data_IF_908064182665
#
_entry.id   IF_908064182665
#
_cell.length_a   1.000
_cell.length_b   1.000
_cell.length_c   1.000
_cell.angle_alpha   90.00
_cell.angle_beta   90.00
_cell.angle_gamma   90.00
#
_symmetry.space_group_name_H-M   'P 1'
#
loop_
_entity.id
_entity.type
_entity.pdbx_description
1 polymer ?
#
# COMPACT_ATOMS: atom_id res chain seq x y z
N UNK A 1 -29.81 41.52 -15.63
CA UNK A 1 -31.03 41.58 -14.87
C UNK A 1 -31.52 40.12 -15.29
N UNK A 2 -32.23 40.13 -14.35
CA UNK A 2 -32.86 38.86 -13.78
C UNK A 2 -32.08 37.74 -12.96
N UNK A 3 -31.99 37.68 -11.97
CA UNK A 3 -31.69 36.29 -10.78
C UNK A 3 -33.31 35.18 -10.91
N UNK A 4 -32.91 34.56 -11.10
CA UNK A 4 -33.65 33.13 -10.84
C UNK A 4 -33.38 32.14 -9.38
N UNK A 5 -34.20 32.66 -8.83
CA UNK A 5 -34.51 31.91 -7.34
C UNK A 5 -35.07 30.47 -7.59
N UNK A 6 -34.52 29.17 -7.15
CA UNK A 6 -35.15 28.02 -7.26
C UNK A 6 -35.28 27.66 -5.90
N UNK A 7 -36.70 27.46 -5.45
CA UNK A 7 -36.80 27.30 -3.92
C UNK A 7 -36.59 25.22 -3.76
N UNK A 8 -36.57 24.47 -3.16
CA UNK A 8 -36.63 23.37 -3.21
C UNK A 8 -37.96 23.10 -1.47
N UNK A 9 -38.87 22.23 -2.02
CA UNK A 9 -39.10 22.13 -0.66
C UNK A 9 -39.56 20.71 -0.44
N UNK A 10 -39.25 20.55 0.99
CA UNK A 10 -39.01 19.24 1.68
C UNK A 10 -40.11 19.06 1.58
N UNK A 11 -40.57 17.29 1.69
CA UNK A 11 -41.67 16.63 1.77
C UNK A 11 -41.22 15.65 2.90
N UNK A 12 -41.83 15.64 4.43
CA UNK A 12 -41.71 15.07 4.97
C UNK A 12 -43.14 13.70 5.33
N UNK A 13 -42.95 12.44 5.01
CA UNK A 13 -43.82 11.81 4.85
C UNK A 13 -43.71 11.05 6.33
N UNK A 14 -44.45 11.09 7.27
CA UNK A 14 -45.03 10.18 8.85
C UNK A 14 -45.46 9.35 8.37
N UNK A 15 -45.30 7.56 8.92
CA UNK A 15 -46.13 6.54 8.94
C UNK A 15 -46.68 6.16 10.22
N UNK A 16 -47.53 6.26 10.66
CA UNK A 16 -48.20 5.33 12.31
C UNK A 16 -48.46 4.49 11.69
N UNK A 17 -47.92 3.49 12.45
CA UNK A 17 -48.57 2.13 12.42
C UNK A 17 -48.79 1.56 14.22
N UNK A 18 -50.14 1.28 14.19
CA UNK A 18 -50.87 0.88 15.76
C UNK A 18 -50.06 -0.66 16.27
N UNK A 19 -49.95 -0.78 17.21
CA UNK A 19 -50.02 -2.34 17.60
C UNK A 19 -51.51 -3.19 18.00
N UNK A 20 -51.24 -4.19 18.03
CA UNK A 20 -52.28 -5.00 19.18
C UNK A 20 -51.42 -6.37 19.33
N UNK A 21 -51.40 -7.09 20.49
CA UNK A 21 -51.29 -7.41 21.22
C UNK A 21 -51.37 -8.66 20.90
N UNK A 22 -51.00 -9.95 21.30
CA UNK A 22 -51.37 -11.21 21.76
C UNK A 22 -50.68 -12.27 22.86
N UNK A 23 -50.78 -12.93 23.58
CA UNK A 23 -50.66 -13.58 24.73
C UNK A 23 -49.94 -15.12 24.18
N UNK A 24 -48.67 -15.47 25.22
CA UNK A 24 -48.61 -16.46 25.94
C UNK A 24 -48.27 -17.84 25.33
N UNK A 25 -47.49 -18.46 25.82
CA UNK A 25 -47.18 -19.94 26.02
C UNK A 25 -45.59 -20.22 26.34
N UNK A 26 -45.09 -20.85 27.31
CA UNK A 26 -44.51 -21.97 27.37
C UNK A 26 -42.55 -21.84 27.00
N UNK A 27 -41.79 -21.81 27.61
CA UNK A 27 -40.25 -22.11 28.06
C UNK A 27 -40.01 -23.54 27.14
N UNK A 28 -39.12 -23.76 26.56
CA UNK A 28 -37.73 -25.22 27.20
C UNK A 28 -36.07 -23.72 26.76
N UNK A 29 -35.67 -23.98 27.75
CA UNK A 29 -34.75 -23.98 27.80
C UNK A 29 -33.25 -24.62 26.86
N UNK A 30 -32.93 -23.77 26.36
CA UNK A 30 -31.64 -24.30 25.12
C UNK A 30 -30.09 -23.21 25.45
N UNK A 31 -29.47 -23.91 25.67
CA UNK A 31 -27.78 -23.70 26.03
C UNK A 31 -27.44 -22.64 25.49
N UNK A 32 -26.66 -21.41 26.28
CA UNK A 32 -25.71 -20.51 25.70
C UNK A 32 -24.55 -20.60 25.17
N UNK A 33 -24.71 -20.91 23.89
CA UNK A 33 -23.39 -20.82 23.00
C UNK A 33 -23.09 -19.38 22.82
N UNK A 34 -21.90 -19.14 24.09
CA UNK A 34 -21.16 -17.72 23.92
C UNK A 34 -20.50 -17.09 22.56
N UNK A 35 -21.29 -16.07 22.04
CA UNK A 35 -20.77 -15.36 20.77
C UNK A 35 -19.44 -14.68 21.17
N UNK A 36 -18.21 -15.28 21.19
CA UNK A 36 -17.38 -14.31 21.73
C UNK A 36 -17.13 -13.55 19.93
N UNK A 37 -17.14 -12.41 20.00
CA UNK A 37 -16.70 -11.17 19.37
C UNK A 37 -15.69 -11.47 19.02
N UNK A 38 -15.54 -11.86 18.24
CA UNK A 38 -13.53 -11.64 17.61
C UNK A 38 -13.71 -9.86 17.33
N UNK A 39 -13.59 -9.01 17.57
CA UNK A 39 -13.28 -7.62 17.39
C UNK A 39 -12.51 -6.85 17.72
N UNK A 40 -11.21 -7.44 17.93
CA UNK A 40 -10.28 -6.97 17.91
C UNK A 40 -9.03 -6.40 16.93
N UNK A 41 -8.85 -4.99 16.68
CA UNK A 41 -7.57 -4.79 15.58
C UNK A 41 -6.64 -5.69 15.77
N UNK A 42 -6.35 -6.06 14.39
CA UNK A 42 -5.12 -7.00 14.12
C UNK A 42 -3.89 -6.36 14.52
N UNK A 43 -2.82 -6.59 15.52
CA UNK A 43 -1.81 -5.98 16.37
C UNK A 43 -1.08 -6.42 15.16
N UNK A 44 0.37 -5.83 14.79
CA UNK A 44 1.01 -6.32 13.78
C UNK A 44 1.62 -7.72 14.61
N UNK A 45 2.04 -8.89 14.33
CA UNK A 45 2.71 -9.56 14.04
C UNK A 45 4.23 -9.48 14.52
N UNK A 46 4.38 -9.73 16.18
CA UNK A 46 6.35 -9.74 16.26
C UNK A 46 6.48 -10.90 16.04
N UNK A 47 7.56 -10.48 15.70
CA UNK A 47 8.82 -11.81 14.70
C UNK A 47 9.62 -12.10 16.06
N UNK A 48 9.30 -12.88 16.30
CA UNK A 48 10.65 -13.66 17.61
C UNK A 48 12.20 -13.75 16.87
N UNK A 49 12.81 -12.97 16.03
CA UNK A 49 13.76 -13.30 15.15
C UNK A 49 14.74 -13.25 16.00
N UNK A 50 15.47 -14.42 16.21
CA UNK A 50 16.80 -14.82 17.01
C UNK A 50 17.63 -13.92 16.97
N UNK A 51 18.20 -12.91 18.00
CA UNK A 51 19.52 -12.15 18.28
C UNK A 51 20.43 -12.50 17.22
N UNK A 52 20.31 -12.26 15.96
CA UNK A 52 22.15 -12.50 15.46
C UNK A 52 22.76 -11.18 15.47
N UNK A 53 24.01 -11.56 15.55
CA UNK A 53 24.90 -10.17 15.82
C UNK A 53 24.85 -9.14 14.55
N UNK A 54 24.38 -9.98 13.57
CA UNK A 54 24.30 -8.54 12.13
C UNK A 54 22.80 -7.90 12.42
N UNK A 55 23.10 -6.26 11.90
CA UNK A 55 21.84 -5.55 11.77
C UNK A 55 20.95 -6.10 10.44
N UNK A 56 19.91 -6.17 10.75
CA UNK A 56 18.43 -6.34 9.71
C UNK A 56 18.84 -5.26 8.38
N UNK A 57 19.25 -6.24 7.34
CA UNK A 57 19.54 -5.17 6.00
C UNK A 57 18.39 -6.47 5.19
N UNK A 58 18.02 -5.02 4.51
CA UNK A 58 16.73 -5.61 3.81
C UNK A 58 16.81 -4.96 2.06
N UNK A 59 16.08 -5.37 0.89
CA UNK A 59 16.30 -4.81 0.01
C UNK A 59 15.22 -4.40 -0.89
N UNK A 60 14.52 -2.98 -1.27
CA UNK A 60 13.81 -2.69 -2.16
C UNK A 60 13.75 -2.32 -3.68
N UNK A 61 12.87 -3.01 -4.07
CA UNK A 61 12.70 -2.60 -5.46
C UNK A 61 11.43 -2.52 -5.94
N UNK A 62 11.31 -2.09 -6.92
CA UNK A 62 9.67 -2.27 -7.64
C UNK A 62 9.38 -1.30 -8.88
N UNK A 63 8.69 -1.21 -9.73
CA UNK A 63 8.65 -0.80 -11.25
C UNK A 63 9.38 -1.60 -11.76
N UNK A 64 9.40 -2.53 -11.97
CA UNK A 64 10.02 -3.87 -12.36
C UNK A 64 9.46 -5.46 -12.40
N UNK A 65 9.57 -6.01 -13.51
CA UNK A 65 10.34 -5.81 -14.46
C UNK A 65 9.52 -4.96 -15.97
N UNK A 66 9.92 -4.31 -16.69
CA UNK A 66 9.23 -3.52 -17.72
C UNK A 66 9.59 -3.94 -19.28
N UNK A 67 9.00 -4.49 -20.16
CA UNK A 67 9.39 -4.91 -21.45
C UNK A 67 9.98 -6.25 -21.30
N UNK A 68 10.36 -6.52 -22.31
CA UNK A 68 10.80 -7.76 -22.83
C UNK A 68 12.42 -8.36 -22.26
N UNK A 69 13.31 -7.12 -22.33
CA UNK A 69 14.66 -7.13 -21.92
C UNK A 69 14.49 -7.52 -20.38
N UNK A 70 13.81 -6.55 -19.56
CA UNK A 70 13.84 -6.32 -18.08
C UNK A 70 13.27 -7.93 -17.94
N UNK A 71 12.24 -8.44 -18.51
CA UNK A 71 11.61 -9.77 -18.11
C UNK A 71 12.43 -10.88 -18.00
N UNK A 72 13.39 -10.93 -19.29
CA UNK A 72 14.10 -11.75 -19.28
C UNK A 72 15.44 -11.55 -18.38
N UNK A 73 15.25 -10.41 -17.87
CA UNK A 73 16.83 -10.22 -16.99
C UNK A 73 16.18 -10.47 -15.85
N UNK A 74 15.47 -10.52 -15.13
CA UNK A 74 14.57 -10.46 -13.74
C UNK A 74 15.05 -11.22 -12.84
N UNK A 75 14.88 -13.26 -13.52
CA UNK A 75 15.68 -13.99 -13.15
C UNK A 75 16.86 -13.58 -12.51
N UNK A 76 17.95 -13.94 -13.24
CA UNK A 76 19.06 -13.31 -12.79
C UNK A 76 18.99 -11.81 -11.88
N UNK A 77 18.64 -10.98 -11.76
CA UNK A 77 18.75 -9.95 -11.13
C UNK A 77 17.72 -10.35 -9.26
N UNK A 78 16.80 -11.21 -9.58
CA UNK A 78 16.72 -12.20 -8.15
C UNK A 78 18.05 -12.58 -7.86
N UNK A 79 18.53 -13.68 -8.68
CA UNK A 79 19.88 -14.25 -8.02
C UNK A 79 20.60 -13.55 -7.90
N UNK A 80 21.01 -12.76 -8.21
CA UNK A 80 22.26 -11.63 -7.45
C UNK A 80 21.18 -11.04 -5.58
N UNK A 81 20.38 -10.31 -5.57
CA UNK A 81 19.46 -10.52 -4.43
C UNK A 81 20.07 -11.63 -3.57
N UNK A 82 19.35 -12.95 -4.00
CA UNK A 82 20.02 -13.79 -3.06
C UNK A 82 20.92 -14.51 -2.87
N UNK A 83 22.04 -13.63 -3.73
CA UNK A 83 23.61 -13.72 -3.36
C UNK A 83 24.27 -13.05 -1.99
N UNK A 84 23.53 -11.62 -1.99
CA UNK A 84 23.90 -11.35 -1.12
C UNK A 84 23.41 -11.54 0.61
N UNK A 85 24.62 -12.01 1.42
CA UNK A 85 24.20 -13.19 2.61
C UNK A 85 23.69 -11.68 3.88
N UNK A 86 23.58 -10.89 3.45
CA UNK A 86 23.50 -9.47 3.89
C UNK A 86 21.53 -9.49 4.49
N UNK A 87 21.15 -9.37 2.84
CA UNK A 87 19.52 -9.55 2.58
C UNK A 87 18.58 -10.62 3.36
N UNK A 88 17.95 -10.13 4.27
CA UNK A 88 17.31 -11.09 4.99
C UNK A 88 15.68 -10.99 4.60
N UNK A 89 15.07 -9.94 3.71
CA UNK A 89 13.88 -9.76 3.32
C UNK A 89 13.81 -8.75 1.85
N UNK A 90 13.09 -8.99 1.61
CA UNK A 90 12.96 -8.26 -0.32
C UNK A 90 11.61 -7.60 0.03
N UNK A 91 11.27 -5.94 -0.44
CA UNK A 91 10.43 -5.61 -0.56
C UNK A 91 9.64 -5.01 -2.01
N UNK A 92 8.96 -5.16 -2.78
CA UNK A 92 8.61 -5.02 -4.03
C UNK A 92 7.58 -3.64 -4.01
N UNK A 93 7.94 -2.97 -4.61
CA UNK A 93 6.78 -1.75 -4.37
C UNK A 93 5.93 -1.43 -5.37
N UNK A 94 5.27 -2.47 -6.13
CA UNK A 94 4.29 -2.52 -7.29
C UNK A 94 5.19 -2.39 -8.39
N UNK A 95 3.50 -2.56 -9.53
CA UNK A 95 4.38 -1.83 -10.75
C UNK A 95 5.05 -2.98 -11.84
N UNK A 96 4.92 -4.21 -11.41
CA UNK A 96 5.11 -5.70 -11.71
C UNK A 96 5.39 -5.39 -13.55
N UNK A 97 4.89 -4.77 -14.17
CA UNK A 97 4.86 -4.75 -15.79
C UNK A 97 4.54 -2.76 -15.54
N UNK A 98 4.27 -2.54 -17.36
CA UNK A 98 4.70 -1.30 -17.47
C UNK A 98 3.55 -0.98 -17.94
N UNK A 99 3.10 0.28 -17.88
CA UNK A 99 1.60 1.16 -18.42
C UNK A 99 0.94 0.95 -19.47
N UNK A 100 1.75 -0.34 -20.41
CA UNK A 100 1.40 -0.74 -22.05
C UNK A 100 1.26 -1.79 -22.48
N UNK A 101 1.75 -2.80 -21.32
CA UNK A 101 1.86 -3.98 -21.49
C UNK A 101 0.66 -5.22 -21.02
N UNK A 102 0.28 -5.78 -21.84
CA UNK A 102 -1.04 -6.61 -21.60
C UNK A 102 -1.35 -7.17 -20.05
N UNK A 103 -2.32 -6.99 -19.28
CA UNK A 103 -2.88 -7.67 -17.82
C UNK A 103 -3.72 -9.24 -17.95
N UNK A 104 -3.08 -9.52 -18.47
CA UNK A 104 -3.21 -11.19 -19.12
C UNK A 104 -2.91 -12.37 -17.84
N UNK A 105 -3.44 -13.19 -17.65
CA UNK A 105 -3.24 -14.24 -16.53
C UNK A 105 -2.28 -14.64 -16.86
N UNK A 106 -1.81 -15.17 -17.98
CA UNK A 106 -0.63 -15.45 -18.72
C UNK A 106 0.85 -14.99 -17.86
N UNK A 107 0.64 -13.34 -17.83
CA UNK A 107 1.59 -12.86 -17.74
C UNK A 107 1.83 -12.24 -15.99
N UNK A 108 0.90 -12.76 -14.69
CA UNK A 108 0.66 -12.64 -13.82
C UNK A 108 1.52 -13.82 -13.17
N UNK A 109 0.74 -14.99 -13.89
CA UNK A 109 1.02 -16.80 -13.71
C UNK A 109 3.33 -16.80 -14.16
N UNK A 110 3.65 -15.70 -14.86
CA UNK A 110 4.93 -15.58 -15.54
C UNK A 110 5.96 -15.03 -14.48
N UNK A 111 5.00 -14.11 -13.78
CA UNK A 111 5.93 -13.11 -12.81
C UNK A 111 5.67 -13.37 -11.25
N UNK A 112 4.56 -14.36 -11.13
CA UNK A 112 4.44 -15.17 -9.94
C UNK A 112 5.21 -15.99 -10.05
N UNK A 113 5.77 -16.76 -10.95
CA UNK A 113 6.93 -17.50 -10.90
C UNK A 113 8.64 -17.24 -10.66
N UNK A 114 8.74 -16.17 -11.01
CA UNK A 114 9.90 -15.15 -10.79
C UNK A 114 10.06 -15.03 -9.29
N UNK A 115 8.61 -14.43 -8.92
CA UNK A 115 8.65 -14.02 -7.51
C UNK A 115 9.26 -15.54 -6.71
N UNK A 116 8.72 -16.98 -7.08
CA UNK A 116 9.37 -17.59 -5.99
C UNK A 116 10.37 -17.96 -6.62
N UNK A 117 11.18 -17.59 -6.99
CA UNK A 117 12.41 -17.66 -7.08
C UNK A 117 13.24 -16.87 -5.93
N UNK A 118 12.57 -15.54 -4.93
CA UNK A 118 13.35 -15.10 -4.14
C UNK A 118 13.43 -16.41 -3.05
N UNK A 119 14.97 -16.24 -2.44
CA UNK A 119 14.81 -17.09 -1.49
C UNK A 119 14.83 -17.03 0.25
N UNK A 120 14.37 -15.16 -0.07
CA UNK A 120 14.48 -14.51 1.72
C UNK A 120 12.51 -14.83 1.64
N UNK A 121 12.02 -13.79 2.92
CA UNK A 121 11.04 -13.45 2.80
C UNK A 121 10.71 -12.36 1.49
N UNK A 122 9.82 -12.34 1.22
CA UNK A 122 9.58 -11.57 -0.60
C UNK A 122 8.12 -10.40 -0.02
N UNK A 123 8.05 -9.02 0.35
CA UNK A 123 6.62 -8.41 0.63
C UNK A 123 6.29 -7.39 -0.39
N UNK A 124 5.63 -7.45 -1.03
CA UNK A 124 4.84 -7.30 -2.33
C UNK A 124 3.48 -6.42 -2.23
N UNK A 125 3.84 -5.19 -2.37
CA UNK A 125 2.24 -3.94 -2.61
C UNK A 125 2.10 -4.12 -4.52
N UNK A 126 0.75 -4.02 -5.33
CA UNK A 126 -0.01 -3.91 -6.10
C UNK A 126 0.61 -2.42 -6.71
N UNK A 127 0.97 -1.73 -7.43
CA UNK A 127 0.93 -0.93 -8.72
C UNK A 127 -0.45 -0.69 -9.20
N UNK A 128 -0.37 0.25 -9.86
CA UNK A 128 -1.15 0.54 -10.90
C UNK A 128 -1.44 0.22 -12.12
N UNK A 129 -0.74 -0.41 -12.55
CA UNK A 129 -0.29 -0.83 -14.21
C UNK A 129 -0.61 -2.42 -14.05
N UNK A 130 -0.79 -2.85 -12.84
CA UNK A 130 -1.39 -4.51 -12.53
C UNK A 130 -2.71 -4.60 -12.41
N UNK A 131 -3.35 -3.19 -12.32
CA UNK A 131 -4.97 -3.36 -12.17
C UNK A 131 -5.61 -2.34 -12.51
N UNK A 132 -5.54 -1.30 -11.76
CA UNK A 132 -6.36 -0.24 -12.53
C UNK A 132 -6.08 0.64 -13.60
N UNK A 133 -4.82 0.10 -14.25
CA UNK A 133 -4.64 1.16 -15.64
C UNK A 133 -4.92 -0.06 -16.77
N UNK A 134 -5.28 -1.43 -16.12
CA UNK A 134 -5.99 -2.69 -17.14
C UNK A 134 -7.00 -2.70 -17.94
N UNK A 135 -7.50 -0.94 -18.02
CA UNK A 135 -8.60 -0.49 -18.66
C UNK A 135 -8.43 -0.37 -20.11
N UNK A 136 -6.90 0.14 -19.98
CA UNK A 136 -6.18 1.05 -21.14
C UNK A 136 -6.22 -0.13 -22.27
N UNK A 137 -6.71 0.55 -23.82
CA UNK A 137 -6.81 -0.71 -24.78
C UNK A 137 -5.83 -1.37 -25.11
N UNK A 138 -4.23 -0.84 -24.66
CA UNK A 138 -2.88 -1.66 -24.94
C UNK A 138 -2.64 -2.59 -23.81
N UNK A 139 -3.39 -2.67 -22.80
CA UNK A 139 -3.40 -3.46 -21.88
C UNK A 139 -4.10 -4.27 -21.94
N UNK A 140 -5.45 -4.37 -22.97
CA UNK A 140 -6.06 -5.75 -22.71
C UNK A 140 -8.01 -4.95 -22.74
N UNK A 141 -7.96 -3.92 -22.04
CA UNK A 141 -9.25 -3.11 -21.96
C UNK A 141 -9.39 -4.39 -21.17
N UNK A 142 -9.11 -4.83 -19.58
CA UNK A 142 -9.89 -5.47 -18.55
C UNK A 142 -10.68 -4.45 -17.84
N UNK A 143 -11.84 -5.24 -17.38
CA UNK A 143 -12.37 -4.70 -15.80
C UNK A 143 -10.81 -5.00 -14.90
N UNK A 144 -10.98 -3.57 -14.36
CA UNK A 144 -9.70 -3.36 -13.12
C UNK A 144 -9.96 -3.78 -11.88
N UNK A 145 -10.84 -4.10 -11.27
CA UNK A 145 -11.86 -4.86 -10.56
C UNK A 145 -11.44 -6.03 -10.38
N UNK A 146 -11.68 -6.96 -11.93
CA UNK A 146 -11.18 -8.25 -12.25
C UNK A 146 -10.17 -8.55 -11.82
N UNK A 147 -9.14 -7.46 -12.44
CA UNK A 147 -7.46 -7.53 -12.18
C UNK A 147 -7.18 -7.37 -10.83
N UNK A 148 -7.69 -6.81 -10.08
CA UNK A 148 -7.33 -6.54 -8.40
C UNK A 148 -8.01 -8.11 -7.46
N UNK A 149 -8.82 -8.86 -8.37
CA UNK A 149 -9.04 -9.92 -7.40
C UNK A 149 -8.04 -11.19 -8.29
N UNK A 150 -7.77 -11.07 -9.49
CA UNK A 150 -6.45 -11.94 -10.34
C UNK A 150 -5.78 -12.06 -9.65
N UNK A 151 -5.00 -10.26 -9.01
CA UNK A 151 -3.94 -10.00 -8.43
C UNK A 151 -3.73 -10.49 -7.07
N UNK A 152 -5.00 -10.23 -6.08
CA UNK A 152 -4.92 -11.01 -5.26
C UNK A 152 -4.98 -12.08 -5.17
N UNK A 153 -5.82 -13.42 -5.63
CA UNK A 153 -5.41 -14.52 -5.72
C UNK A 153 -3.95 -14.93 -5.97
N UNK A 154 -3.71 -14.25 -6.85
CA UNK A 154 -2.11 -14.69 -7.82
C UNK A 154 -1.02 -14.53 -6.73
N UNK A 155 -0.53 -13.31 -6.23
CA UNK A 155 0.11 -12.85 -5.34
C UNK A 155 -0.06 -12.76 -3.70
N UNK A 156 -1.44 -13.36 -3.32
CA UNK A 156 -1.41 -13.55 -1.59
C UNK A 156 -2.12 -14.68 -1.33
N UNK A 157 -1.86 -15.94 -2.24
CA UNK A 157 -2.63 -17.06 -1.64
C UNK A 157 -2.71 -17.49 -0.61
N UNK A 158 -1.90 -17.36 0.64
CA UNK A 158 -2.13 -17.24 2.68
C UNK A 158 -1.60 -16.10 2.79
N UNK A 159 -3.13 -15.66 3.44
CA UNK A 159 -3.34 -14.45 4.12
C UNK A 159 -2.13 -14.44 5.04
N UNK A 160 -1.71 -13.57 5.78
CA UNK A 160 -0.78 -13.33 6.71
C UNK A 160 0.60 -14.34 6.67
N UNK A 161 0.91 -14.49 5.31
CA UNK A 161 2.17 -15.17 4.93
C UNK A 161 3.05 -14.04 3.79
N UNK A 162 4.36 -14.07 4.47
CA UNK A 162 4.91 -12.70 3.09
C UNK A 162 5.28 -14.39 1.56
N UNK A 163 5.83 -13.61 0.40
CA UNK A 163 6.01 -14.73 -0.60
C UNK A 163 7.49 -14.94 -0.27
N UNK A 164 8.14 -15.54 -1.29
CA UNK A 164 9.25 -16.11 -1.24
C UNK A 164 9.37 -17.76 -0.60
N UNK A 165 10.85 -18.23 -0.67
CA UNK A 165 11.05 -19.80 -0.39
C UNK A 165 10.91 -19.94 1.00
N UNK A 166 11.34 -18.67 1.86
CA UNK A 166 11.69 -18.85 3.49
C UNK A 166 10.54 -18.06 4.09
N UNK A 167 9.05 -18.14 3.95
CA UNK A 167 8.19 -16.90 4.38
C UNK A 167 8.03 -16.89 5.77
N UNK A 168 7.59 -15.60 6.03
CA UNK A 168 7.55 -15.10 7.50
C UNK A 168 5.92 -15.02 7.95
N UNK A 169 5.38 -14.56 9.25
CA UNK A 169 4.06 -14.53 9.06
C UNK A 169 4.22 -13.29 9.30
N UNK A 170 3.03 -12.47 9.14
CA UNK A 170 2.80 -10.82 9.06
C UNK A 170 1.31 -10.83 9.48
N UNK A 171 1.26 -9.75 9.96
CA UNK A 171 -0.35 -9.12 10.36
C UNK A 171 -1.04 -8.57 9.04
N UNK A 172 -2.29 -9.26 8.51
CA UNK A 172 -2.78 -8.73 7.48
C UNK A 172 -4.17 -8.16 7.38
N UNK A 173 -4.68 -7.61 6.67
CA UNK A 173 -6.30 -6.62 6.50
C UNK A 173 -7.14 -8.18 5.85
N UNK A 174 -6.58 -9.14 5.68
CA UNK A 174 -7.20 -10.07 4.86
C UNK A 174 -8.93 -10.63 5.37
N UNK A 175 -9.21 -10.30 6.34
CA UNK A 175 -10.25 -10.48 7.16
C UNK A 175 -11.18 -9.02 6.93
N UNK A 176 -10.86 -7.66 6.37
CA UNK A 176 -11.10 -7.22 5.53
C UNK A 176 -11.34 -7.04 4.10
N UNK A 177 -10.76 -8.10 3.49
CA UNK A 177 -10.79 -7.97 2.21
C UNK A 177 -9.09 -7.15 1.16
N UNK A 178 -8.38 -6.85 2.50
CA UNK A 178 -7.40 -6.43 1.94
C UNK A 178 -5.88 -6.91 2.01
N UNK A 179 -6.20 -7.80 1.58
CA UNK A 179 -4.66 -9.38 1.95
C UNK A 179 -3.48 -8.89 1.69
N UNK A 180 -3.35 -7.54 0.60
CA UNK A 180 -2.33 -6.86 0.12
C UNK A 180 -1.64 -6.23 1.82
N UNK A 181 -2.69 -5.65 2.46
CA UNK A 181 -2.31 -4.73 3.27
C UNK A 181 -1.11 -5.35 4.41
N UNK A 182 -0.15 -5.48 4.69
CA UNK A 182 0.17 -6.18 6.06
C UNK A 182 1.13 -5.40 6.63
N UNK A 183 1.66 -5.93 7.68
CA UNK A 183 2.41 -5.82 8.81
C UNK A 183 3.56 -5.90 9.61
N UNK A 184 4.26 -5.67 10.14
CA UNK A 184 5.33 -6.72 10.87
C UNK A 184 6.49 -5.57 11.37
N UNK A 185 6.99 -6.15 12.60
CA UNK A 185 8.13 -5.74 13.27
C UNK A 185 9.45 -6.03 13.16
N UNK A 186 10.35 -5.43 12.96
CA UNK A 186 11.68 -6.20 13.38
C UNK A 186 12.51 -5.27 13.43
N UNK A 187 14.00 -5.44 14.53
CA UNK A 187 14.96 -5.14 15.42
C UNK A 187 14.16 -3.71 15.73
N UNK A 188 13.35 -3.23 16.25
CA UNK A 188 12.59 -1.73 16.88
C UNK A 188 12.08 -1.00 15.89
N UNK A 189 12.00 -1.57 14.68
CA UNK A 189 11.20 -0.98 13.51
C UNK A 189 9.81 -1.20 12.87
N UNK A 190 8.75 -0.88 12.71
CA UNK A 190 7.85 -1.33 12.70
C UNK A 190 7.52 -0.97 10.94
N UNK A 191 6.88 -2.16 10.34
CA UNK A 191 6.67 -2.15 9.06
C UNK A 191 5.45 -2.12 8.38
N UNK A 192 4.70 -1.50 7.56
CA UNK A 192 3.70 -1.94 6.92
C UNK A 192 4.28 -1.68 5.21
N UNK A 193 3.11 -2.46 4.45
CA UNK A 193 2.94 -2.29 3.02
C UNK A 193 1.31 -2.30 2.84
N UNK A 194 1.02 -0.66 2.14
CA UNK A 194 0.22 -0.19 2.39
C UNK A 194 -0.08 -0.14 0.54
N UNK A 195 -1.54 -0.15 0.32
CA UNK A 195 -1.96 -0.41 -1.08
C UNK A 195 -2.40 0.49 -1.68
N UNK A 196 -1.40 1.72 -1.82
CA UNK A 196 -1.95 3.32 -2.28
C UNK A 196 -1.37 3.19 -3.40
N UNK A 197 -1.75 3.49 -4.68
CA UNK A 197 -1.44 2.72 -6.45
C UNK A 197 -1.68 4.55 -6.80
N UNK A 198 -0.32 4.78 -7.99
CA UNK A 198 -0.98 5.81 -8.49
C UNK A 198 -2.67 6.12 -9.42
N UNK A 199 -2.55 6.61 -10.39
CA UNK A 199 -4.07 7.11 -11.02
C UNK A 199 -4.89 7.62 -10.38
N UNK A 200 -4.37 8.68 -9.61
CA UNK A 200 -5.07 9.30 -8.64
C UNK A 200 -6.13 8.18 -7.29
N UNK A 201 -5.28 7.08 -6.76
CA UNK A 201 -5.19 5.90 -6.14
C UNK A 201 -6.45 5.26 -6.36
N UNK A 202 -6.45 5.42 -7.93
CA UNK A 202 -7.18 4.71 -8.78
C UNK A 202 -8.91 4.93 -8.86
N UNK A 203 -8.79 6.73 -8.82
CA UNK A 203 -10.01 7.34 -8.93
C UNK A 203 -9.90 8.22 -10.59
N UNK A 204 -8.65 7.65 -11.08
CA UNK A 204 -8.96 7.88 -12.35
C UNK A 204 -9.93 7.48 -13.29
N UNK A 205 -10.75 8.47 -14.25
CA UNK A 205 -11.59 7.44 -15.10
C UNK A 205 -11.17 6.76 -16.07
N UNK A 206 -11.92 5.53 -16.07
CA UNK A 206 -11.11 4.48 -16.81
C UNK A 206 -11.98 4.13 -18.38
N UNK A 207 -11.25 5.07 -18.88
CA UNK A 207 -11.31 6.10 -19.76
C UNK A 207 -10.93 5.08 -21.36
N UNK A 208 -10.20 3.96 -20.92
CA UNK A 208 -9.74 2.97 -21.75
C UNK A 208 -10.92 1.66 -22.06
N UNK A 209 -12.23 2.08 -20.64
CA UNK A 209 -13.57 1.18 -20.95
C UNK A 209 -14.67 2.20 -22.17
N UNK A 210 -13.94 3.56 -22.50
CA UNK A 210 -15.33 4.52 -22.80
C UNK A 210 -15.90 5.31 -21.45
N UNK A 211 -15.71 5.10 -20.35
CA UNK A 211 -15.85 5.63 -19.11
C UNK A 211 -14.79 7.24 -19.26
N UNK A 212 -15.93 8.55 -18.67
CA UNK A 212 -15.22 9.57 -18.59
C UNK A 212 -15.74 10.21 -17.26
N UNK A 213 -15.82 9.55 -16.03
CA UNK A 213 -15.80 9.33 -14.31
C UNK A 213 -15.79 8.19 -13.97
N UNK A 214 -15.29 7.97 -12.17
CA UNK A 214 -15.36 7.18 -11.46
C UNK A 214 -16.52 6.29 -11.92
N UNK A 215 -16.85 5.14 -11.65
CA UNK A 215 -17.80 3.79 -11.65
C UNK A 215 -17.92 4.08 -10.02
N UNK A 216 -19.64 3.52 -9.56
CA UNK A 216 -19.70 3.66 -8.38
C UNK A 216 -19.47 2.37 -7.82
N UNK A 217 -18.79 1.61 -8.45
CA UNK A 217 -17.92 0.25 -7.82
C UNK A 217 -16.34 0.78 -7.74
N UNK A 218 -15.72 1.17 -8.36
CA UNK A 218 -14.56 1.98 -8.71
C UNK A 218 -14.56 3.01 -7.28
N UNK A 219 -15.47 4.02 -7.12
CA UNK A 219 -15.58 4.79 -6.05
C UNK A 219 -15.74 4.33 -4.69
N UNK A 220 -16.34 3.01 -4.82
CA UNK A 220 -16.44 2.16 -3.21
C UNK A 220 -15.34 1.44 -2.88
N UNK A 221 -14.52 0.98 -3.90
CA UNK A 221 -13.37 0.54 -3.68
C UNK A 221 -12.25 1.41 -3.22
N UNK A 222 -12.18 2.22 -3.80
CA UNK A 222 -11.27 3.52 -3.20
C UNK A 222 -11.63 4.08 -1.84
N UNK A 223 -13.14 3.82 -1.50
CA UNK A 223 -13.25 4.69 -0.28
C UNK A 223 -12.86 3.48 0.75
N UNK A 224 -13.16 2.24 0.66
CA UNK A 224 -13.25 0.93 1.19
C UNK A 224 -11.68 0.94 1.39
N UNK A 225 -10.72 0.84 0.60
CA UNK A 225 -9.34 0.66 0.31
C UNK A 225 -8.74 1.93 0.98
N UNK A 226 -9.13 3.17 1.07
CA UNK A 226 -8.53 3.90 1.75
C UNK A 226 -8.64 4.07 3.34
N UNK A 227 -10.08 3.78 4.04
CA UNK A 227 -9.90 3.39 4.99
C UNK A 227 -9.55 2.14 5.43
N UNK A 228 -9.10 1.37 5.35
CA UNK A 228 -8.70 0.27 5.25
C UNK A 228 -6.68 0.49 5.54
N UNK A 229 -6.52 1.20 4.37
CA UNK A 229 -4.81 1.77 4.45
C UNK A 229 -4.71 2.74 5.72
N UNK A 230 -5.42 3.81 5.86
CA UNK A 230 -5.52 4.72 6.89
C UNK A 230 -5.41 3.91 8.32
N UNK A 231 -6.68 3.12 8.30
CA UNK A 231 -6.39 2.08 9.51
C UNK A 231 -4.97 1.44 9.77
N UNK A 232 -4.66 0.83 8.92
CA UNK A 232 -3.22 0.03 8.92
C UNK A 232 -1.65 1.14 9.15
N UNK A 233 -1.91 2.55 8.80
CA UNK A 233 -0.82 3.06 8.60
C UNK A 233 -1.13 3.53 10.60
N UNK A 234 -2.16 3.82 11.49
CA UNK A 234 -2.56 3.95 12.46
C UNK A 234 -2.08 2.72 13.18
N UNK A 235 -2.73 1.76 12.82
CA UNK A 235 -2.82 0.56 13.95
C UNK A 235 -0.89 0.35 13.60
N UNK A 236 -0.30 0.25 12.80
CA UNK A 236 1.34 0.34 12.68
C UNK A 236 2.30 1.56 13.67
N UNK A 237 1.71 2.59 13.53
CA UNK A 237 2.69 3.73 14.71
C UNK A 237 1.86 3.37 16.28
N UNK A 238 0.51 2.67 16.08
CA UNK A 238 0.50 2.57 16.93
C UNK A 238 1.16 1.58 18.11
N UNK A 239 1.62 0.62 17.45
CA UNK A 239 1.73 -1.01 17.35
C UNK A 239 4.09 -0.28 18.08
N UNK A 240 4.19 0.82 17.07
CA UNK A 240 5.69 1.15 17.27
C UNK A 240 5.70 2.06 19.00
N UNK A 241 4.93 2.97 18.82
CA UNK A 241 4.75 3.34 20.28
C UNK A 241 4.60 2.36 21.50
N UNK A 242 3.46 1.50 21.29
CA UNK A 242 3.72 0.84 22.62
C UNK A 242 4.82 -0.13 22.95
N UNK A 243 5.41 -0.69 21.65
CA UNK A 243 6.47 -1.51 21.51
C UNK A 243 8.09 -0.85 21.64
N UNK A 244 7.68 0.46 21.75
CA UNK A 244 8.68 1.41 21.63
C UNK A 244 9.89 1.34 20.59
N UNK A 245 9.53 0.53 19.41
CA UNK A 245 9.97 0.94 18.33
C UNK A 245 10.70 2.56 17.89
N UNK A 246 12.04 2.49 17.09
CA UNK A 246 12.92 3.34 17.41
C UNK A 246 12.16 4.24 16.00
N UNK A 247 12.20 3.36 14.72
CA UNK A 247 11.41 3.91 13.27
C UNK A 247 10.39 3.32 13.26
N UNK A 248 9.72 3.99 11.81
CA UNK A 248 8.57 3.36 11.40
C UNK A 248 8.35 3.82 9.80
N UNK A 249 8.27 2.61 9.17
CA UNK A 249 8.53 2.32 7.50
C UNK A 249 7.71 1.89 6.92
N UNK A 250 7.12 2.61 6.10
CA UNK A 250 5.93 2.44 4.99
C UNK A 250 6.14 2.16 3.94
N UNK A 251 5.70 1.31 3.34
CA UNK A 251 6.08 0.86 1.37
C UNK A 251 4.41 1.16 0.93
N UNK A 252 4.69 1.80 -0.30
CA UNK A 252 3.80 1.76 -1.00
C UNK A 252 4.18 1.93 -2.26
N UNK A 253 3.45 1.63 -3.36
CA UNK A 253 3.86 2.12 -4.97
C UNK A 253 3.42 3.78 -5.58
N UNK A 254 2.36 4.42 -4.96
CA UNK A 254 2.15 5.98 -5.72
C UNK A 254 2.89 6.59 -4.76
N UNK A 255 3.48 7.57 -5.96
CA UNK A 255 4.27 8.63 -5.32
C UNK A 255 3.26 10.06 -5.49
N UNK A 256 2.99 10.15 -4.02
CA UNK A 256 2.02 11.24 -3.50
C UNK A 256 2.58 12.63 -3.59
N UNK A 257 3.57 12.70 -4.08
CA UNK A 257 4.72 13.77 -4.12
C UNK A 257 5.87 13.48 -5.00
N UNK A 258 5.26 13.72 -6.28
CA UNK A 258 5.86 13.28 -7.32
C UNK A 258 6.69 14.70 -8.00
N UNK A 259 8.10 14.40 -7.62
CA UNK A 259 8.92 16.01 -7.78
C UNK A 259 8.99 16.02 -9.74
N UNK A 260 8.40 14.74 -10.05
CA UNK A 260 8.92 15.10 -11.82
C UNK A 260 7.64 15.98 -12.61
N UNK A 261 6.93 16.27 -11.81
CA UNK A 261 5.53 16.68 -12.25
C UNK A 261 5.53 18.27 -11.52
N UNK A 262 6.23 19.25 -12.36
CA UNK A 262 6.40 20.64 -12.05
C UNK A 262 5.22 21.10 -11.14
N UNK A 263 4.03 21.13 -11.69
CA UNK A 263 3.21 21.70 -11.23
C UNK A 263 1.96 20.91 -11.16
N UNK A 264 1.80 19.68 -10.02
CA UNK A 264 0.46 18.83 -10.31
C UNK A 264 -0.72 19.77 -9.86
N UNK A 265 -1.80 18.89 -10.77
CA UNK A 265 -2.88 19.37 -10.64
C UNK A 265 -3.50 18.60 -9.49
N UNK A 266 -4.38 19.30 -8.37
CA UNK A 266 -4.92 19.10 -7.36
C UNK A 266 -6.08 17.80 -7.75
N UNK A 267 -6.74 18.03 -8.82
CA UNK A 267 -7.53 17.20 -9.45
C UNK A 267 -6.94 15.95 -9.94
N UNK A 268 -5.48 15.75 -9.95
CA UNK A 268 -5.11 14.59 -10.21
C UNK A 268 -4.27 13.49 -9.06
N UNK A 269 -4.63 14.34 -7.81
CA UNK A 269 -3.60 13.71 -6.40
C UNK A 269 -4.88 14.04 -5.29
N UNK A 270 -6.24 14.34 -5.69
CA UNK A 270 -6.79 14.72 -4.45
C UNK A 270 -7.38 13.44 -3.39
N UNK A 271 -7.39 12.35 -4.42
CA UNK A 271 -7.51 10.66 -3.80
C UNK A 271 -6.99 10.61 -2.31
N UNK A 272 -5.51 11.01 -2.78
CA UNK A 272 -4.37 11.17 -1.43
C UNK A 272 -4.54 11.95 -0.30
N UNK A 273 -5.66 12.87 -0.32
CA UNK A 273 -4.87 13.41 0.71
C UNK A 273 -5.66 12.98 1.98
N UNK A 274 -6.80 12.16 2.47
CA UNK A 274 -7.24 11.65 3.50
C UNK A 274 -6.01 11.08 4.26
N UNK A 275 -5.26 10.10 3.41
CA UNK A 275 -3.79 9.10 3.64
C UNK A 275 -2.88 10.08 3.79
N UNK A 276 -2.38 11.51 3.07
CA UNK A 276 -1.40 12.33 3.45
C UNK A 276 -1.61 12.77 4.79
N UNK A 277 -2.98 13.58 4.94
CA UNK A 277 -3.63 13.64 6.16
C UNK A 277 -3.02 12.78 7.73
N UNK A 278 -3.78 11.30 7.57
CA UNK A 278 -3.74 10.56 8.49
C UNK A 278 -1.72 10.47 8.86
N UNK A 279 -0.93 10.35 7.64
CA UNK A 279 0.35 10.01 7.92
C UNK A 279 1.10 11.29 8.39
N UNK A 280 0.56 12.24 8.00
CA UNK A 280 1.11 13.44 8.68
C UNK A 280 0.53 13.61 10.39
N UNK A 281 -0.36 13.00 10.25
CA UNK A 281 -1.04 13.41 11.56
C UNK A 281 0.27 12.32 12.91
N UNK A 282 0.30 10.90 12.22
CA UNK A 282 1.20 10.00 12.93
C UNK A 282 1.88 10.45 13.26
N UNK A 283 3.12 10.72 12.14
CA UNK A 283 4.14 11.48 11.88
C UNK A 283 4.62 12.49 13.19
N UNK A 284 3.96 13.09 12.99
CA UNK A 284 3.92 14.18 14.01
C UNK A 284 3.89 13.88 15.58
N UNK A 285 2.97 12.87 15.98
CA UNK A 285 2.93 12.15 17.04
C UNK A 285 3.76 11.11 17.27
N UNK A 286 4.67 10.80 16.85
CA UNK A 286 5.69 9.74 16.46
C UNK A 286 7.23 10.37 16.76
N UNK A 287 8.04 10.22 17.83
CA UNK A 287 9.31 10.40 18.43
C UNK A 287 10.27 10.42 17.85
N UNK A 288 10.32 9.39 16.50
CA UNK A 288 11.39 8.75 15.78
C UNK A 288 11.29 9.27 14.30
N UNK A 289 12.61 9.12 13.77
CA UNK A 289 11.87 9.18 12.29
C UNK A 289 11.10 8.32 11.72
N UNK A 290 10.46 8.58 10.42
CA UNK A 290 9.45 7.99 9.52
C UNK A 290 9.94 8.16 8.19
N UNK A 291 9.42 6.93 7.71
CA UNK A 291 10.03 6.53 6.19
C UNK A 291 9.22 6.40 5.92
N UNK A 292 9.03 6.47 4.33
CA UNK A 292 7.87 6.48 2.99
C UNK A 292 8.91 6.33 1.99
N UNK A 293 8.74 4.61 1.70
CA UNK A 293 9.75 4.40 0.62
C UNK A 293 8.25 4.15 -0.60
N UNK A 294 8.68 4.64 -1.96
CA UNK A 294 7.40 4.22 -2.88
C UNK A 294 8.18 3.92 -4.21
N UNK A 295 7.47 3.86 -5.63
CA UNK A 295 7.49 3.82 -6.47
C UNK A 295 7.26 4.90 -7.01
N UNK A 296 6.29 4.58 -8.82
CA UNK A 296 5.53 5.58 -9.27
C UNK A 296 6.00 6.52 -10.32
N UNK A 297 7.52 7.40 -9.44
CA UNK A 297 7.40 8.29 -10.87
C UNK A 297 8.76 7.53 -11.30
N UNK A 298 9.47 6.82 -10.90
CA UNK A 298 10.77 6.10 -11.61
C UNK A 298 11.93 6.41 -11.41
N UNK A 299 11.92 7.86 -10.88
CA UNK A 299 12.87 8.41 -10.45
C UNK A 299 13.86 8.59 -8.87
N UNK A 300 15.00 7.97 -9.20
CA UNK A 300 15.42 7.84 -6.89
C UNK A 300 15.55 9.14 -6.44
N UNK A 301 14.85 9.70 -5.78
CA UNK A 301 14.62 10.68 -5.08
C UNK A 301 14.54 10.29 -3.71
N UNK A 302 15.15 11.30 -2.80
CA UNK A 302 15.06 11.15 -1.25
C UNK A 302 15.26 12.63 -0.86
N UNK A 303 13.84 13.09 -0.18
CA UNK A 303 13.62 14.36 0.14
C UNK A 303 12.39 13.67 1.49
N UNK A 304 11.96 15.45 2.16
CA UNK A 304 11.17 15.71 3.19
C UNK A 304 9.87 16.62 2.75
N UNK A 305 8.91 15.42 2.16
CA UNK A 305 8.47 16.19 1.27
C UNK A 305 6.86 17.19 1.86
N UNK A 306 7.11 16.52 3.47
CA UNK A 306 6.55 17.62 4.34
C UNK A 306 7.02 18.50 5.41
N UNK A 307 8.28 18.96 5.16
CA UNK A 307 9.13 19.61 5.92
C UNK A 307 8.51 21.14 5.69
N UNK A 308 8.94 21.86 6.66
CA UNK A 308 8.62 23.43 6.61
C UNK A 308 8.95 24.27 5.50
N UNK A 309 8.09 24.87 4.79
CA UNK A 309 8.59 25.47 3.38
C UNK A 309 8.15 24.78 2.18
N UNK A 310 7.34 23.35 2.59
CA UNK A 310 7.23 22.32 1.20
C UNK A 310 5.94 23.42 0.67
N UNK A 311 6.01 23.05 -0.55
CA UNK A 311 4.50 22.96 -1.35
C UNK A 311 3.77 22.24 -1.06
N UNK A 312 3.91 20.82 -0.68
CA UNK A 312 3.10 19.83 -0.61
C UNK A 312 1.92 20.05 0.77
N UNK A 313 2.67 21.20 1.63
CA UNK A 313 2.18 21.61 2.47
C UNK A 313 0.57 22.02 2.80
N UNK A 314 0.53 23.39 1.60
CA UNK A 314 -0.67 24.23 0.92
C UNK A 314 -1.07 23.24 0.00
N UNK A 315 -0.45 22.01 -0.50
CA UNK A 315 -1.74 21.30 -1.78
C UNK A 315 -2.36 20.48 -1.14
N UNK A 316 -2.07 19.73 0.00
CA UNK A 316 -2.69 18.78 0.65
C UNK A 316 -3.71 19.52 2.50
N UNK A 317 -3.46 20.56 1.81
CA UNK A 317 -4.26 21.74 3.15
C UNK A 317 -3.34 21.56 4.30
N UNK A 318 -2.50 20.95 4.48
CA UNK A 318 -2.09 20.89 6.18
C UNK A 318 -1.29 22.25 6.55
N UNK A 319 -1.70 22.28 8.00
CA UNK A 319 -1.03 23.44 8.51
C UNK A 319 0.04 23.42 9.60
N UNK A 320 0.29 22.28 9.58
CA UNK A 320 1.68 21.44 10.41
C UNK A 320 2.75 20.96 9.61
N UNK A 321 4.17 21.30 9.48
CA UNK A 321 5.10 20.52 8.90
C UNK A 321 5.36 19.39 9.82
N UNK A 322 5.69 18.22 8.66
CA UNK A 322 5.94 16.67 9.25
C UNK A 322 8.14 16.58 9.39
N UNK A 323 8.70 17.02 10.14
CA UNK A 323 10.53 16.97 10.23
C UNK A 323 11.13 15.88 10.16
N UNK A 324 10.09 14.75 10.68
CA UNK A 324 10.64 13.53 10.69
C UNK A 324 10.28 12.88 9.41
N UNK A 325 9.27 13.16 8.64
CA UNK A 325 9.05 12.18 7.64
C UNK A 325 10.04 12.50 6.35
N UNK A 326 10.67 10.99 5.97
CA UNK A 326 11.65 10.99 5.10
C UNK A 326 10.98 10.15 3.71
N UNK A 327 10.47 11.09 2.41
CA UNK A 327 10.42 9.44 1.39
C UNK A 327 11.31 9.50 1.12
N UNK A 328 11.86 8.24 0.38
CA UNK A 328 12.43 7.63 -0.43
C UNK A 328 11.97 7.01 -1.97
N UNK A 329 11.91 7.23 -3.31
CA UNK A 329 11.25 6.92 -4.43
C UNK A 329 12.68 6.05 -5.25
N UNK A 330 12.44 4.36 -5.22
CA UNK A 330 12.90 4.04 -6.02
C UNK A 330 13.03 4.27 -7.31
N UNK A 331 14.40 3.88 -7.80
CA UNK A 331 14.65 3.84 -9.53
C UNK A 331 13.62 2.86 -10.20
N UNK A 332 13.36 2.85 -11.36
CA UNK A 332 12.28 2.14 -11.99
C UNK A 332 12.16 2.28 -13.22
N UNK A 333 11.36 1.75 -13.99
CA UNK A 333 10.95 1.36 -15.65
C UNK A 333 12.42 1.38 -16.23
N UNK A 334 12.58 1.88 -17.71
CA UNK A 334 13.59 1.56 -18.27
C UNK A 334 14.50 1.92 -17.42
N UNK A 335 14.70 2.38 -16.70
CA UNK A 335 16.49 2.45 -16.36
C UNK A 335 16.84 2.24 -15.05
N UNK A 336 16.24 0.56 -14.69
CA UNK A 336 16.36 0.31 -13.57
C UNK A 336 17.79 -0.51 -13.67
N UNK A 337 18.78 -0.07 -13.63
CA UNK A 337 20.17 -0.90 -13.58
C UNK A 337 20.67 -1.08 -11.79
N UNK A 338 19.54 -0.95 -11.07
CA UNK A 338 19.96 -0.77 -9.50
C UNK A 338 18.88 -1.37 -8.49
N UNK A 339 18.69 -1.98 -7.23
CA UNK A 339 17.85 -1.72 -6.18
C UNK A 339 18.58 -1.15 -4.64
N UNK A 340 18.01 -0.83 -3.91
CA UNK A 340 18.14 -0.53 -2.22
C UNK A 340 18.41 -1.58 -1.58
N UNK A 341 19.71 -1.05 -0.79
CA UNK A 341 20.04 -2.59 0.28
C UNK A 341 19.94 -1.48 1.52
N UNK A 342 19.09 -2.01 2.49
CA UNK A 342 18.70 -0.78 3.61
C UNK A 342 19.36 -1.62 4.57
N UNK A 343 19.88 -1.10 5.44
CA UNK A 343 20.33 -1.38 6.73
C UNK A 343 19.42 -0.79 7.80
N UNK A 344 19.05 -1.56 8.98
CA UNK A 344 18.65 -1.32 10.45
C UNK A 344 19.64 -0.94 11.13
N UNK A 345 20.28 0.19 11.48
CA UNK A 345 21.12 0.83 12.15
C UNK A 345 20.85 1.57 13.52
N UNK A 346 20.59 0.32 14.91
CA UNK A 346 19.90 0.79 16.01
C UNK A 346 20.71 1.92 16.69
N UNK A 347 22.25 1.74 16.29
CA UNK A 347 23.05 3.13 17.15
C UNK A 347 22.96 4.24 16.34
N UNK A 348 22.41 4.28 14.98
CA UNK A 348 22.11 5.63 14.18
C UNK A 348 20.75 6.18 14.74
N UNK A 349 20.96 7.60 15.08
CA UNK A 349 20.05 8.31 14.85
C UNK A 349 18.43 8.42 14.00
N UNK A 350 19.31 7.92 12.72
CA UNK A 350 18.50 7.77 11.93
C UNK A 350 18.05 6.83 11.55
N UNK A 351 18.02 5.94 12.35
CA UNK A 351 17.79 3.90 12.09
C UNK A 351 18.15 3.15 11.17
N UNK A 352 17.73 3.67 9.79
CA UNK A 352 17.91 3.72 8.52
C UNK A 352 19.03 4.16 7.82
N UNK A 353 19.64 3.44 7.36
CA UNK A 353 20.68 3.63 5.82
C UNK A 353 21.01 2.73 4.76
N UNK A 354 20.79 3.18 3.66
CA UNK A 354 20.68 2.67 2.91
C UNK A 354 21.71 3.04 1.48
N UNK A 355 22.18 2.15 0.44
CA UNK A 355 22.55 2.12 -0.49
C UNK A 355 21.84 1.79 -1.69
N UNK A 356 22.64 2.18 -3.05
CA UNK A 356 22.11 2.26 -4.71
C UNK A 356 23.22 0.93 -4.58
N UNK A 357 22.89 -0.26 -5.14
CA UNK A 357 23.29 -1.37 -5.61
C UNK A 357 22.95 -1.60 -6.98
N UNK A 358 24.15 -1.40 -7.72
CA UNK A 358 23.32 -1.65 -9.44
C UNK A 358 23.79 -3.39 -9.55
N UNK A 359 22.90 -3.30 -10.38
CA UNK A 359 23.05 -4.97 -11.14
C UNK A 359 23.87 -5.06 -11.90
N UNK A 360 24.93 -6.43 -11.60
CA UNK A 360 25.62 -6.58 -12.54
C UNK A 360 26.17 -7.44 -14.01
#
# INVERSE_FOLDING_TARGET
MRRNRIAIALLTTGMLVAGLGGTAGASTAASAAGHRSLTGPSSPAKHVGGQGKSPFTFAVIGEIPYGAAQIAAFPGRIAQLNADPQVQLVNHLGDIKNGSSTCDDGYFSMIKTDFDLFRDPFVYTPGDNEWTDCHRQNNGAYDPLERLAAVRKDFFPVPGLTLGQHPIRVASQAAQGYVENVSYQRDDVAFAAVHIVGSNNSLAPWSGLGLTAPTAQQSAEVLGRTAADIELIRNTFAAARRDHDRAVVLFTQADMFDVTVPNPAYADYFAFTPIVAALAQESRNFSGPVYLFNGDSHVFNQDKPLAGGSSWLSFYGLATPVPNLTRVTVEGSTNVDEWLKVTVDKHSPAVLTWQRILYG
#
